data_IF_981563830513
#
_entry.id   IF_981563830513
#
_cell.length_a   1.000
_cell.length_b   1.000
_cell.length_c   1.000
_cell.angle_alpha   90.00
_cell.angle_beta   90.00
_cell.angle_gamma   90.00
#
_symmetry.space_group_name_H-M   'P 1'
#
loop_
_entity.id
_entity.type
_entity.pdbx_description
1 polymer ?
#
# COMPACT_ATOMS: atom_id res chain seq x y z
N UNK A 1 -13.25 -19.23 -1.38
CA UNK A 1 -12.58 -18.98 -3.15
C UNK A 1 -12.02 -17.88 -3.25
N UNK A 2 -12.72 -16.45 -3.17
CA UNK A 2 -12.57 -15.21 -3.43
C UNK A 2 -11.27 -14.93 -2.94
N UNK A 3 -10.89 -14.82 -1.25
CA UNK A 3 -10.13 -14.11 -0.82
C UNK A 3 -8.72 -15.13 -0.71
N UNK A 4 -8.19 -16.06 -1.44
CA UNK A 4 -7.54 -16.93 -1.84
C UNK A 4 -6.56 -16.45 -3.08
N UNK A 5 -7.50 -15.97 -3.95
CA UNK A 5 -7.37 -15.40 -5.48
C UNK A 5 -6.64 -13.77 -5.17
N UNK A 6 -7.12 -12.88 -4.67
CA UNK A 6 -6.59 -11.83 -3.90
C UNK A 6 -5.35 -11.51 -4.14
N UNK A 7 -4.59 -12.18 -2.97
CA UNK A 7 -3.66 -12.20 -1.98
C UNK A 7 -2.71 -12.70 -2.93
N UNK A 8 -2.98 -13.88 -3.86
CA UNK A 8 -2.20 -14.18 -5.17
C UNK A 8 -1.54 -13.23 -6.47
N UNK A 9 -3.04 -12.46 -6.42
CA UNK A 9 -2.86 -11.64 -7.96
C UNK A 9 -1.95 -10.32 -7.17
N UNK A 10 -1.82 -9.49 -6.08
CA UNK A 10 -1.54 -8.60 -5.34
C UNK A 10 0.10 -9.12 -5.34
N UNK A 11 1.23 -9.91 -4.88
CA UNK A 11 1.83 -10.45 -5.04
C UNK A 11 2.39 -10.96 -6.70
N UNK A 12 1.47 -10.98 -7.36
CA UNK A 12 2.03 -11.88 -8.89
C UNK A 12 2.13 -10.32 -9.59
N UNK A 13 1.11 -9.40 -9.40
CA UNK A 13 1.31 -8.03 -10.56
C UNK A 13 3.19 -7.00 -9.37
N UNK A 14 3.33 -7.40 -8.24
CA UNK A 14 4.38 -6.76 -7.49
C UNK A 14 5.49 -7.26 -8.03
N UNK A 15 5.71 -8.85 -7.71
CA UNK A 15 7.07 -9.56 -8.43
C UNK A 15 7.24 -9.28 -10.00
N UNK A 16 6.23 -8.93 -10.77
CA UNK A 16 6.11 -9.00 -12.35
C UNK A 16 6.61 -7.82 -12.95
N UNK A 17 6.44 -6.17 -11.62
CA UNK A 17 7.15 -4.84 -11.89
C UNK A 17 9.40 -4.83 -12.03
N UNK A 18 9.58 -6.13 -11.01
CA UNK A 18 10.97 -5.97 -11.20
C UNK A 18 11.47 -6.59 -12.19
N UNK A 19 10.88 -7.58 -12.77
CA UNK A 19 11.39 -8.25 -13.91
C UNK A 19 11.44 -8.11 -15.48
N UNK A 20 10.32 -7.72 -15.59
CA UNK A 20 9.83 -7.17 -17.41
C UNK A 20 9.36 -6.40 -17.85
N UNK A 21 9.73 -4.50 -17.92
CA UNK A 21 8.81 -3.68 -18.39
C UNK A 21 7.77 -4.14 -19.46
N UNK A 22 7.84 -5.15 -20.28
CA UNK A 22 7.70 -5.19 -21.71
C UNK A 22 6.54 -6.22 -22.06
N UNK A 23 5.65 -6.83 -21.22
CA UNK A 23 4.57 -7.67 -21.05
C UNK A 23 3.61 -6.87 -20.12
N UNK A 24 2.98 -6.25 -20.43
CA UNK A 24 1.77 -5.79 -19.51
C UNK A 24 0.96 -5.57 -20.04
N UNK A 25 0.71 -6.12 -21.25
CA UNK A 25 -0.56 -6.47 -21.95
C UNK A 25 -1.27 -7.29 -21.31
N UNK A 26 -1.09 -8.51 -20.66
CA UNK A 26 -1.57 -9.59 -20.09
C UNK A 26 -2.53 -9.37 -18.97
N UNK A 27 -0.92 -8.44 -18.13
CA UNK A 27 -0.91 -7.63 -16.95
C UNK A 27 -2.12 -7.08 -16.42
N UNK A 28 -2.45 -6.35 -17.89
CA UNK A 28 -3.60 -5.16 -17.58
C UNK A 28 -4.95 -5.62 -17.70
N UNK A 29 -5.42 -7.03 -17.95
CA UNK A 29 -6.16 -7.85 -18.05
C UNK A 29 -7.01 -8.04 -16.68
N UNK A 30 -5.57 -8.34 -16.23
CA UNK A 30 -5.86 -9.02 -14.76
C UNK A 30 -6.08 -7.96 -13.11
N UNK A 31 -5.73 -7.10 -13.35
CA UNK A 31 -6.37 -5.55 -13.00
C UNK A 31 -7.81 -5.55 -12.49
N UNK A 32 -8.57 -5.98 -13.20
CA UNK A 32 -10.05 -6.04 -13.52
C UNK A 32 -10.75 -6.52 -12.49
N UNK A 33 -9.92 -7.83 -11.86
CA UNK A 33 -9.91 -9.05 -10.44
C UNK A 33 -9.61 -8.61 -9.69
N UNK A 34 -8.56 -7.24 -9.52
CA UNK A 34 -8.14 -6.82 -8.24
C UNK A 34 -8.68 -6.12 -7.43
N UNK A 35 -9.38 -6.34 -6.04
CA UNK A 35 -9.60 -5.24 -5.25
C UNK A 35 -9.04 -4.06 -4.79
N UNK A 36 -7.89 -4.90 -4.32
CA UNK A 36 -6.23 -3.90 -3.36
C UNK A 36 -5.55 -4.05 -4.54
N UNK A 37 -4.95 -2.85 -4.81
CA UNK A 37 -3.94 -2.47 -5.36
C UNK A 37 -2.33 -1.78 -4.57
N UNK A 38 -1.77 -2.15 -4.15
CA UNK A 38 -0.82 -1.29 -3.15
C UNK A 38 0.19 -1.16 -4.49
N UNK A 39 0.98 0.32 -4.88
CA UNK A 39 1.90 0.75 -5.57
C UNK A 39 2.85 1.47 -4.91
N UNK A 40 4.35 1.51 -5.32
CA UNK A 40 4.98 2.44 -4.46
C UNK A 40 5.13 3.46 -5.78
N UNK A 41 5.84 4.90 -5.73
CA UNK A 41 6.00 5.77 -6.41
C UNK A 41 6.79 5.10 -7.79
N UNK A 42 8.02 4.26 -8.25
CA UNK A 42 8.50 3.51 -9.07
C UNK A 42 7.75 2.31 -9.38
N UNK A 43 7.22 2.03 -8.92
CA UNK A 43 5.78 0.80 -9.41
C UNK A 43 5.02 1.81 -10.19
N UNK A 44 3.95 2.59 -9.43
CA UNK A 44 2.80 3.20 -10.12
C UNK A 44 3.64 3.80 -11.60
N UNK A 45 4.59 4.85 -11.57
CA UNK A 45 5.19 5.46 -12.34
C UNK A 45 5.79 3.97 -13.64
N UNK A 46 6.53 2.87 -13.47
CA UNK A 46 6.27 1.65 -14.07
C UNK A 46 4.90 1.32 -15.11
N UNK A 47 3.87 1.59 -14.44
CA UNK A 47 2.86 0.90 -14.14
C UNK A 47 2.18 1.10 -15.56
N UNK A 48 2.25 2.91 -14.57
CA UNK A 48 0.99 4.09 -15.58
C UNK A 48 1.54 4.39 -16.66
N UNK A 49 3.08 5.23 -16.77
CA UNK A 49 3.43 6.04 -17.19
C UNK A 49 3.51 7.32 -16.84
N UNK A 50 2.88 7.53 -15.55
CA UNK A 50 2.38 8.79 -14.89
C UNK A 50 2.78 8.56 -13.57
N UNK A 51 3.46 10.33 -13.75
CA UNK A 51 4.70 10.78 -12.54
C UNK A 51 3.55 11.11 -11.18
N UNK A 52 2.24 11.60 -11.84
CA UNK A 52 0.99 12.42 -10.56
C UNK A 52 0.71 11.15 -10.05
N UNK A 53 0.58 11.00 -8.55
CA UNK A 53 0.22 10.09 -7.47
C UNK A 53 -1.45 9.79 -7.86
N UNK A 54 -2.21 11.06 -8.18
CA UNK A 54 -3.61 10.92 -8.09
C UNK A 54 -3.54 10.75 -9.64
N UNK A 55 -3.05 11.13 -10.95
CA UNK A 55 -3.34 10.51 -12.09
C UNK A 55 -3.37 8.96 -12.15
N UNK A 56 -2.25 8.64 -11.89
CA UNK A 56 -1.72 6.94 -11.57
C UNK A 56 -2.93 6.46 -11.14
N UNK A 57 -3.39 6.76 -10.05
CA UNK A 57 -4.59 5.84 -9.34
C UNK A 57 -6.03 6.20 -10.24
N UNK A 58 -6.07 7.38 -10.27
CA UNK A 58 -7.24 6.95 -11.41
C UNK A 58 -7.36 6.05 -12.48
N UNK A 59 -5.88 6.13 -13.20
CA UNK A 59 -5.71 5.15 -14.30
C UNK A 59 -5.86 3.85 -13.88
N UNK A 60 -4.81 3.36 -12.70
CA UNK A 60 -5.68 1.86 -12.37
C UNK A 60 -6.85 1.47 -12.05
N UNK A 61 -7.36 2.46 -11.71
CA UNK A 61 -8.83 1.88 -11.07
C UNK A 61 -10.02 2.14 -12.58
N UNK A 62 -9.84 2.98 -13.61
CA UNK A 62 -9.98 2.71 -14.80
C UNK A 62 -9.85 1.18 -15.30
N UNK A 63 -8.85 0.69 -15.39
CA UNK A 63 -8.42 -0.60 -15.26
C UNK A 63 -8.85 -2.22 -14.58
N UNK A 64 -10.21 -1.24 -13.70
CA UNK A 64 -10.16 -2.47 -12.79
C UNK A 64 -10.44 -2.38 -11.47
N UNK A 65 -9.09 -1.88 -11.07
CA UNK A 65 -8.70 -2.15 -9.79
C UNK A 65 -9.77 -1.15 -8.52
N UNK A 66 -10.41 -1.81 -7.62
CA UNK A 66 -11.01 -1.22 -6.83
C UNK A 66 -10.81 -0.32 -5.79
N UNK A 67 -9.56 -0.38 -5.14
CA UNK A 67 -8.93 0.80 -4.32
C UNK A 67 -7.44 0.49 -4.68
N UNK A 68 -7.14 1.54 -5.04
CA UNK A 68 -5.31 1.69 -5.48
C UNK A 68 -4.57 2.51 -4.14
N UNK A 69 -4.24 2.01 -3.72
CA UNK A 69 -3.38 2.34 -2.67
C UNK A 69 -1.53 2.84 -3.17
N UNK A 70 -1.43 4.10 -3.42
CA UNK A 70 0.08 4.65 -3.63
C UNK A 70 0.57 5.06 -2.55
N UNK A 71 2.08 4.12 -1.84
CA UNK A 71 3.14 4.74 -1.09
C UNK A 71 3.91 5.48 -1.21
N UNK A 72 4.03 6.58 -0.85
CA UNK A 72 5.18 7.83 -0.97
C UNK A 72 6.23 7.89 -0.07
N UNK A 73 6.60 6.92 0.64
CA UNK A 73 7.87 7.22 1.32
C UNK A 73 7.72 8.35 2.68
N UNK A 74 7.89 8.78 2.88
CA UNK A 74 8.22 9.56 3.87
C UNK A 74 7.13 10.11 3.93
N UNK A 75 6.25 10.96 2.95
CA UNK A 75 5.50 11.86 2.41
C UNK A 75 4.20 10.96 3.08
N UNK A 76 4.10 9.62 2.98
CA UNK A 76 3.15 8.77 3.75
C UNK A 76 2.10 8.40 2.17
N UNK A 77 0.88 7.93 2.02
CA UNK A 77 0.47 7.30 1.14
C UNK A 77 -0.74 7.96 0.38
N UNK A 78 -1.12 7.75 -0.56
CA UNK A 78 -2.30 8.33 -1.41
C UNK A 78 -3.72 6.81 -1.55
N UNK A 79 -5.23 7.14 -1.04
CA UNK A 79 -5.84 6.00 -1.71
C UNK A 79 -6.67 6.63 -2.07
N UNK A 80 -7.01 5.56 -3.44
CA UNK A 80 -8.41 6.36 -4.24
C UNK A 80 -9.03 5.03 -4.11
N UNK A 81 -10.51 4.95 -3.48
CA UNK A 81 -11.86 4.16 -4.03
C UNK A 81 -12.34 3.86 -5.09
N UNK A 82 -12.01 5.32 -5.74
CA UNK A 82 -13.16 5.25 -7.05
C UNK A 82 -13.90 6.77 -7.65
N UNK A 83 -13.63 7.34 -6.64
CA UNK A 83 -14.57 8.51 -5.50
C UNK A 83 -13.83 9.77 -5.22
N UNK A 84 -13.05 8.94 -4.09
CA UNK A 84 -12.45 10.32 -2.95
C UNK A 84 -11.17 9.33 -2.70
N UNK A 85 -10.46 10.59 -2.80
CA UNK A 85 -8.79 10.42 -2.16
C UNK A 85 -8.72 10.64 -0.88
N UNK A 86 -7.55 9.78 0.29
CA UNK A 86 -7.26 9.61 1.16
C UNK A 86 -5.97 10.15 1.55
N UNK A 87 -5.64 11.09 1.81
CA UNK A 87 -4.40 11.53 1.83
C UNK A 87 -3.79 10.69 3.92
N UNK A 88 -3.06 9.61 3.45
CA UNK A 88 -2.66 8.90 5.16
C UNK A 88 -1.21 10.01 5.28
N UNK A 89 -1.35 10.24 6.33
CA UNK A 89 0.43 10.53 7.14
C UNK A 89 1.53 8.88 7.08
N UNK A 90 2.86 9.69 6.92
CA UNK A 90 3.68 8.79 7.62
C UNK A 90 3.81 9.05 9.01
N UNK A 91 4.48 8.53 9.78
CA UNK A 91 4.67 8.43 11.33
C UNK A 91 6.54 8.49 11.45
N UNK A 92 6.89 9.37 11.70
CA UNK A 92 8.05 9.62 12.39
C UNK A 92 8.59 8.56 13.01
N UNK A 93 9.56 7.66 12.67
CA UNK A 93 10.44 6.58 13.20
C UNK A 93 10.82 6.80 14.34
N UNK A 94 11.61 5.97 15.62
CA UNK A 94 12.47 6.59 16.61
C UNK A 94 13.82 6.21 15.74
N UNK A 95 14.09 5.19 14.95
CA UNK A 95 15.23 5.19 13.86
C UNK A 95 14.48 4.63 12.94
N UNK A 96 15.77 4.44 11.91
CA UNK A 96 15.68 3.64 10.65
C UNK A 96 16.84 2.85 10.60
N UNK A 97 16.32 1.45 10.46
CA UNK A 97 17.00 0.33 10.54
C UNK A 97 17.17 -0.25 9.15
N UNK A 98 16.07 -0.40 8.90
CA UNK A 98 15.64 -1.36 7.67
C UNK A 98 14.35 -1.50 7.11
N UNK A 99 14.38 -0.65 5.85
CA UNK A 99 12.88 -0.26 5.09
C UNK A 99 12.90 -1.70 4.12
N UNK A 100 13.07 -3.07 4.61
CA UNK A 100 13.14 -4.07 3.08
C UNK A 100 11.75 -5.07 4.28
N UNK A 101 10.88 -5.10 3.24
CA UNK A 101 9.26 -5.33 3.37
C UNK A 101 8.63 -4.48 4.17
N UNK A 102 8.70 -3.04 4.10
CA UNK A 102 7.95 -1.98 4.86
C UNK A 102 6.31 -2.32 3.78
N UNK A 103 6.58 -1.92 2.69
CA UNK A 103 5.61 -2.15 1.91
C UNK A 103 4.82 -3.32 1.93
N UNK A 104 5.32 -4.38 1.91
CA UNK A 104 4.19 -5.94 2.70
C UNK A 104 3.49 -5.45 3.56
N UNK A 105 4.15 -4.73 5.10
CA UNK A 105 3.95 -4.47 5.88
C UNK A 105 2.66 -3.72 5.48
N UNK A 106 2.76 -2.52 5.08
CA UNK A 106 2.07 -2.06 5.24
C UNK A 106 0.56 -2.63 4.07
N UNK A 107 1.04 -3.10 3.35
CA UNK A 107 -0.12 -3.71 2.33
C UNK A 107 -0.95 -4.84 3.53
N UNK A 108 -0.33 -5.50 4.43
CA UNK A 108 -0.79 -6.61 5.34
C UNK A 108 -1.88 -5.47 6.11
N UNK A 109 -1.37 -4.74 7.00
CA UNK A 109 -2.00 -4.04 7.65
C UNK A 109 -3.52 -3.24 7.53
N UNK A 110 -2.92 -2.69 6.34
CA UNK A 110 -4.53 -2.25 5.76
C UNK A 110 -5.17 -3.22 4.93
N UNK A 111 -5.09 -4.24 4.71
CA UNK A 111 -5.72 -5.56 4.15
C UNK A 111 -6.59 -6.22 5.88
N UNK A 112 -5.78 -6.44 6.71
CA UNK A 112 -5.85 -6.46 8.02
C UNK A 112 -7.57 -5.78 8.64
N UNK A 113 -7.19 -4.69 8.92
CA UNK A 113 -8.22 -3.45 8.98
C UNK A 113 -9.48 -3.78 7.91
N UNK A 114 -9.20 -3.62 6.87
CA UNK A 114 -10.69 -3.41 5.75
C UNK A 114 -11.27 -4.97 5.85
N UNK A 115 -10.78 -6.25 6.13
CA UNK A 115 -11.63 -7.25 6.18
C UNK A 115 -12.37 -6.93 7.65
N UNK A 116 -11.82 -6.02 8.65
CA UNK A 116 -12.42 -6.24 9.82
C UNK A 116 -13.73 -4.81 9.61
N UNK A 117 -13.39 -4.64 8.86
CA UNK A 117 -15.08 -3.43 8.51
C UNK A 117 -14.09 -2.13 8.76
N UNK A 118 -13.26 -1.91 9.21
CA UNK A 118 -12.68 0.28 9.00
C UNK A 118 -12.51 0.43 7.92
N UNK A 119 -12.89 1.27 8.03
CA UNK A 119 -12.79 3.01 7.36
C UNK A 119 -11.63 2.63 6.19
N UNK A 120 -11.47 2.94 5.40
CA UNK A 120 -10.16 3.38 4.17
C UNK A 120 -9.40 3.85 5.12
N UNK A 121 -9.66 5.07 5.86
CA UNK A 121 -8.66 6.06 6.72
C UNK A 121 -8.07 5.53 7.52
N UNK A 122 -8.75 5.03 8.64
CA UNK A 122 -8.48 4.12 9.84
C UNK A 122 -7.11 2.94 9.36
N UNK A 123 -7.85 2.31 8.61
CA UNK A 123 -6.88 1.57 7.81
C UNK A 123 -5.64 1.70 7.63
N UNK A 124 -5.70 2.48 6.21
CA UNK A 124 -4.41 3.32 5.89
C UNK A 124 -3.47 3.94 6.90
N UNK A 125 -3.87 4.72 8.18
CA UNK A 125 -3.30 5.05 9.26
C UNK A 125 -2.62 3.87 10.59
N UNK A 126 -3.50 2.66 10.26
CA UNK A 126 -3.20 1.43 11.07
C UNK A 126 -2.04 1.17 10.02
N UNK A 127 -1.90 0.71 8.73
CA UNK A 127 -0.75 0.32 7.95
C UNK A 127 0.42 1.07 7.84
N UNK A 128 0.01 2.50 8.11
CA UNK A 128 1.46 3.32 8.02
C UNK A 128 2.30 3.76 9.13
N UNK A 129 1.08 3.63 10.55
CA UNK A 129 2.16 2.81 11.66
C UNK A 129 2.91 1.61 11.90
N UNK A 130 2.13 0.53 11.30
CA UNK A 130 2.69 -0.89 11.27
C UNK A 130 4.07 -0.60 10.96
N UNK A 131 3.83 0.24 9.39
CA UNK A 131 5.51 0.09 8.71
C UNK A 131 5.99 1.12 9.21
N UNK A 132 5.87 2.01 10.17
CA UNK A 132 6.67 3.23 10.81
C UNK A 132 7.32 2.17 11.90
N UNK A 133 6.82 1.00 12.63
CA UNK A 133 7.35 0.47 14.19
C UNK A 133 8.11 -0.68 13.03
N UNK A 134 7.76 -1.00 11.93
CA UNK A 134 8.52 -2.20 10.98
C UNK A 134 9.91 -1.78 10.69
N UNK A 135 10.26 -0.18 10.41
CA UNK A 135 11.39 0.02 9.21
C UNK A 135 12.13 0.41 11.09
N UNK A 136 11.96 0.30 12.23
CA UNK A 136 13.08 1.00 13.43
C UNK A 136 13.42 -0.78 13.77
N UNK A 137 13.31 -1.98 12.92
CA UNK A 137 13.89 -3.04 13.80
C UNK A 137 14.00 -4.04 12.03
N UNK A 138 14.97 -4.52 11.80
CA UNK A 138 15.25 -5.52 11.38
C UNK A 138 14.67 -6.71 10.98
N UNK A 139 14.44 -7.71 9.72
CA UNK A 139 13.43 -8.57 9.87
C UNK A 139 12.05 -8.21 9.60
N UNK A 140 11.22 -9.02 9.90
CA UNK A 140 9.58 -9.41 9.76
C UNK A 140 9.04 -7.99 10.70
N UNK A 141 8.13 -7.32 10.52
CA UNK A 141 7.54 -7.11 11.06
C UNK A 141 6.57 -8.36 12.56
N UNK A 142 7.33 -7.72 13.75
CA UNK A 142 6.85 -8.75 14.90
C UNK A 142 6.04 -7.69 16.02
N UNK A 143 5.94 -6.45 15.89
CA UNK A 143 5.07 -6.08 17.30
C UNK A 143 3.21 -6.80 17.41
N UNK A 144 2.61 -5.65 18.52
CA UNK A 144 1.57 -6.02 18.46
C UNK A 144 0.34 -5.25 18.10
N UNK A 145 -0.98 -5.28 18.12
CA UNK A 145 -1.74 -4.10 17.93
C UNK A 145 -1.80 -3.29 18.77
N UNK A 146 -1.48 -3.36 19.72
CA UNK A 146 -1.14 -2.23 20.80
C UNK A 146 -0.23 -0.88 20.86
N UNK A 147 1.02 -1.94 20.05
CA UNK A 147 1.80 -0.94 19.80
C UNK A 147 1.98 0.00 18.61
N UNK A 148 0.90 -0.85 17.47
CA UNK A 148 0.72 -0.07 16.48
C UNK A 148 -0.47 0.97 16.65
N UNK A 149 -1.30 0.80 17.58
CA UNK A 149 -2.16 1.89 18.40
C UNK A 149 -1.43 3.05 18.87
N UNK A 150 -0.89 2.98 20.02
CA UNK A 150 0.18 3.82 20.49
C UNK A 150 1.05 4.75 19.50
N UNK A 151 1.63 3.80 18.69
CA UNK A 151 1.96 4.82 17.57
C UNK A 151 1.32 6.00 17.05
N UNK A 152 -0.42 5.51 16.24
CA UNK A 152 -1.47 6.51 15.87
C UNK A 152 -1.27 7.55 16.79
N UNK A 153 -1.43 7.39 18.30
CA UNK A 153 -1.64 7.98 18.95
C UNK A 153 -0.41 9.20 19.33
N UNK A 154 0.20 8.76 19.18
CA UNK A 154 1.75 9.42 19.81
C UNK A 154 2.99 9.89 19.24
N UNK A 155 2.81 9.32 17.59
CA UNK A 155 3.86 9.53 16.82
C UNK A 155 3.75 10.45 16.29
N UNK A 156 4.98 11.75 15.47
CA UNK A 156 4.48 12.83 14.72
C UNK A 156 4.06 12.47 13.25
N UNK A 157 3.66 13.03 13.01
CA UNK A 157 2.76 12.55 11.33
C UNK A 157 3.81 13.74 10.62
N UNK A 158 4.24 12.90 9.70
CA UNK A 158 4.77 13.65 8.35
C UNK A 158 4.23 13.28 7.04
N UNK A 159 4.15 14.95 6.69
CA UNK A 159 3.38 14.59 5.19
C UNK A 159 4.79 15.32 4.45
#
# INVERSE_FOLDING_TARGET
EMQRSLVGSEMCIRDSTHVYPTDWTDKREALRYIHFLKVNEHEMEVLTGLSDPHEAARRLHEWGVKEVLVTLGSMGSLIFNGTDFFRIPAYKPAQVVDATGCGDTYTIGYLYQRVSGTGIEEAGRFAAAMSTLKIEKSGPFNGNKEDVVHCIETAEEMF
#
